data_IF_289281234973
#
_entry.id   IF_289281234973
#
_cell.length_a   1.000
_cell.length_b   1.000
_cell.length_c   1.000
_cell.angle_alpha   90.00
_cell.angle_beta   90.00
_cell.angle_gamma   90.00
#
_symmetry.space_group_name_H-M   'P 1'
#
loop_
_entity.id
_entity.type
_entity.pdbx_description
1 polymer ?
#
# COMPACT_ATOMS: atom_id res chain seq x y z
N UNK A 1 -1.16 18.35 -13.86
CA UNK A 1 -0.98 16.54 -13.00
C UNK A 1 0.12 16.32 -12.43
N UNK A 2 -0.05 16.44 -11.23
CA UNK A 2 0.68 15.55 -10.44
C UNK A 2 1.39 14.62 -10.85
N UNK A 3 2.32 13.82 -11.28
CA UNK A 3 2.60 12.39 -11.77
C UNK A 3 2.34 11.96 -10.53
N UNK A 4 1.58 10.60 -10.67
CA UNK A 4 1.87 8.88 -9.57
C UNK A 4 2.68 8.75 -9.31
N UNK A 5 3.55 8.67 -8.13
CA UNK A 5 4.15 8.77 -7.76
C UNK A 5 4.62 6.96 -8.07
N UNK A 6 3.60 6.19 -7.93
CA UNK A 6 3.57 4.66 -8.76
C UNK A 6 2.79 4.68 -9.69
N UNK A 7 2.76 4.67 -10.78
CA UNK A 7 2.39 4.35 -11.67
C UNK A 7 1.91 3.27 -12.33
N UNK A 8 0.77 2.31 -12.84
CA UNK A 8 -0.14 0.88 -12.68
C UNK A 8 1.67 0.19 -13.57
N UNK A 9 1.47 -1.10 -12.79
CA UNK A 9 2.19 -1.79 -12.99
C UNK A 9 3.92 -1.65 -11.77
N UNK A 10 3.78 -0.94 -11.86
CA UNK A 10 4.81 -0.67 -10.48
C UNK A 10 4.88 -1.56 -9.52
N UNK A 11 6.19 -2.42 -9.27
CA UNK A 11 6.19 -3.29 -8.09
C UNK A 11 6.38 -2.57 -7.02
N UNK A 12 5.42 -2.73 -5.83
CA UNK A 12 6.07 -1.71 -4.72
C UNK A 12 5.84 -3.47 -3.40
N UNK A 13 6.98 -2.33 -2.49
CA UNK A 13 6.74 -3.43 -0.94
C UNK A 13 5.67 -2.48 -0.04
N UNK A 14 4.65 -3.05 0.82
CA UNK A 14 4.11 -2.71 2.26
C UNK A 14 5.19 -2.65 2.98
N UNK A 15 5.22 -1.69 3.77
CA UNK A 15 5.77 -1.75 5.61
C UNK A 15 5.84 -2.92 6.14
N UNK A 16 6.56 -3.29 7.04
CA UNK A 16 6.50 -4.26 7.87
C UNK A 16 6.24 -4.09 9.09
N UNK A 17 6.79 -3.08 9.69
CA UNK A 17 6.39 -2.56 10.79
C UNK A 17 4.83 -2.63 11.67
N UNK A 18 4.26 -2.48 12.71
CA UNK A 18 3.29 -2.80 13.23
C UNK A 18 3.26 -1.44 14.32
N UNK A 19 2.58 -0.45 13.74
CA UNK A 19 2.48 0.44 14.78
C UNK A 19 1.62 0.31 15.56
N UNK A 20 1.98 1.09 17.33
CA UNK A 20 0.73 1.53 18.26
C UNK A 20 -0.06 2.30 17.92
N UNK A 21 -0.87 2.65 16.67
CA UNK A 21 -1.80 3.17 16.53
C UNK A 21 -2.32 3.48 14.98
N UNK A 22 -3.98 3.55 14.53
CA UNK A 22 -4.68 3.20 13.74
C UNK A 22 -3.85 2.72 12.57
N UNK A 23 -4.45 2.31 11.84
CA UNK A 23 -3.41 1.71 10.41
C UNK A 23 -4.31 0.98 9.25
N UNK A 24 -4.07 1.40 8.44
CA UNK A 24 -5.38 0.55 7.36
C UNK A 24 -4.18 -0.55 6.37
N UNK A 25 -3.23 -0.38 6.97
CA UNK A 25 -2.53 -1.81 6.56
C UNK A 25 -2.79 -3.04 7.23
N UNK A 26 -3.35 -4.05 7.10
CA UNK A 26 -3.51 -5.10 7.46
C UNK A 26 -2.55 -5.88 7.37
N UNK A 27 -2.40 -7.03 9.02
CA UNK A 27 -0.74 -7.19 9.15
C UNK A 27 -1.13 -8.53 8.62
N UNK A 28 -1.78 -9.48 7.27
CA UNK A 28 -1.57 -10.24 6.34
C UNK A 28 -0.73 -9.48 5.00
N UNK A 29 -0.32 -8.41 5.16
CA UNK A 29 -0.27 -7.91 3.59
C UNK A 29 0.99 -7.00 4.01
N UNK A 30 1.61 -6.88 5.40
CA UNK A 30 2.77 -5.83 6.08
C UNK A 30 3.88 -6.94 5.31
N UNK A 31 4.82 -5.96 4.80
CA UNK A 31 6.17 -6.38 4.49
C UNK A 31 6.25 -7.49 2.97
N UNK A 32 5.00 -7.12 2.52
CA UNK A 32 4.32 -8.18 1.35
C UNK A 32 4.58 -7.49 -0.02
N UNK A 33 5.37 -8.03 -1.21
CA UNK A 33 5.40 -7.53 -1.87
C UNK A 33 4.14 -7.61 -3.02
N UNK A 34 3.99 -6.77 -4.20
CA UNK A 34 2.33 -5.87 -4.53
C UNK A 34 3.13 -5.86 -5.91
N UNK A 35 2.01 -5.46 -6.82
CA UNK A 35 2.19 -4.57 -8.06
C UNK A 35 0.56 -3.53 -7.95
N UNK A 36 1.22 -2.32 -8.21
CA UNK A 36 -0.30 -1.49 -8.25
C UNK A 36 -0.52 -1.66 -9.88
N UNK A 37 -2.49 -1.81 -9.63
CA UNK A 37 -3.04 -1.98 -10.61
C UNK A 37 -3.37 -0.35 -11.35
N UNK A 38 -3.86 0.41 -10.53
CA UNK A 38 -4.55 1.97 -10.72
C UNK A 38 -4.34 3.03 -9.36
N UNK A 39 -3.95 3.97 -9.49
CA UNK A 39 -4.47 5.17 -8.76
C UNK A 39 -6.11 5.24 -8.02
N UNK A 40 -6.36 5.50 -7.04
CA UNK A 40 -8.22 5.19 -6.44
C UNK A 40 -8.23 6.80 -6.12
N UNK A 41 -7.30 7.95 -6.57
CA UNK A 41 -8.08 8.84 -5.70
C UNK A 41 -7.59 9.07 -4.77
N UNK A 42 -7.29 10.27 -4.26
CA UNK A 42 -6.69 11.01 -3.05
C UNK A 42 -7.63 11.03 -1.94
N UNK A 43 -6.59 10.61 -0.67
CA UNK A 43 -7.87 10.93 0.62
C UNK A 43 -6.50 11.25 1.40
N UNK A 44 -7.30 11.68 2.86
CA UNK A 44 -6.51 11.95 4.03
C UNK A 44 -6.61 10.58 4.76
N UNK A 45 -4.70 10.30 5.27
CA UNK A 45 -4.23 9.36 5.40
C UNK A 45 -4.63 9.32 7.15
N UNK A 46 -5.15 7.89 7.15
CA UNK A 46 -6.30 7.21 7.59
C UNK A 46 -6.06 7.52 9.33
N UNK A 47 -4.62 7.27 9.10
CA UNK A 47 -3.59 6.82 10.34
C UNK A 47 -3.21 8.19 11.39
N UNK A 48 -3.41 9.65 10.78
CA UNK A 48 -3.74 10.93 10.95
C UNK A 48 -5.35 11.20 11.60
N UNK A 49 -5.90 10.83 10.60
CA UNK A 49 -7.76 11.30 10.53
C UNK A 49 -8.20 10.82 11.44
N UNK A 50 -7.63 9.22 11.15
CA UNK A 50 -8.66 8.62 12.96
C UNK A 50 -8.06 8.73 14.22
N UNK A 51 -7.46 9.94 14.41
CA UNK A 51 -6.84 10.86 15.52
C UNK A 51 -7.84 12.08 16.01
N UNK A 52 -8.46 12.45 14.66
CA UNK A 52 -9.12 13.67 14.97
C UNK A 52 -8.63 14.84 14.29
N UNK A 53 -7.22 14.52 13.67
CA UNK A 53 -6.34 15.84 13.36
C UNK A 53 -6.83 16.49 11.71
N UNK A 54 -7.08 17.68 12.51
CA UNK A 54 -7.57 18.78 11.28
C UNK A 54 -6.67 18.73 10.24
N UNK A 55 -5.36 18.48 10.54
CA UNK A 55 -3.95 18.30 9.24
C UNK A 55 -3.69 16.86 9.48
N UNK A 56 -4.72 15.91 8.59
CA UNK A 56 -4.25 14.87 8.20
C UNK A 56 -3.53 15.25 6.56
N UNK A 57 -2.31 14.37 6.67
CA UNK A 57 -2.12 14.77 5.10
C UNK A 57 -2.70 14.07 4.15
N UNK A 58 -3.12 14.70 2.72
CA UNK A 58 -3.94 14.04 1.89
C UNK A 58 -3.25 13.08 0.94
N UNK A 59 -3.18 11.73 0.80
CA UNK A 59 -2.02 11.08 -0.45
C UNK A 59 -2.86 10.26 -1.79
N UNK A 60 -2.00 9.82 -2.52
CA UNK A 60 -2.73 9.48 -3.36
C UNK A 60 -2.90 7.99 -2.89
N UNK A 61 -3.89 6.82 -2.79
CA UNK A 61 -4.92 5.61 -3.05
C UNK A 61 -4.40 4.99 -3.95
N UNK A 62 -3.32 3.82 -3.70
CA UNK A 62 -3.50 2.67 -4.90
C UNK A 62 -4.42 1.57 -4.46
N UNK A 63 -4.77 1.00 -5.88
CA UNK A 63 -5.46 -0.35 -5.55
C UNK A 63 -4.05 -0.97 -5.51
N UNK A 64 -3.66 -2.00 -4.80
CA UNK A 64 -2.31 -3.19 -5.01
C UNK A 64 -3.16 -4.27 -4.94
N UNK A 65 -2.12 -4.72 -5.78
CA UNK A 65 -2.16 -6.24 -6.05
C UNK A 65 -1.66 -7.17 -5.72
N UNK A 66 -1.79 -8.27 -4.70
CA UNK A 66 -1.18 -9.30 -4.03
C UNK A 66 -1.63 -10.77 -4.46
N UNK A 67 -0.51 -11.42 -4.54
CA UNK A 67 -0.53 -13.19 -4.95
C UNK A 67 -1.16 -13.76 -3.54
N UNK A 68 -1.63 -14.23 -3.54
CA UNK A 68 -2.55 -15.31 -2.45
C UNK A 68 -1.42 -15.82 -1.76
N UNK A 69 -0.78 -17.08 -2.99
CA UNK A 69 0.54 -17.58 -2.53
C UNK A 69 1.53 -16.89 -1.50
N UNK A 70 1.97 -15.32 -2.02
CA UNK A 70 2.85 -14.44 -1.30
C UNK A 70 2.07 -14.22 0.03
N UNK A 71 1.21 -13.95 0.25
CA UNK A 71 0.34 -13.36 1.57
C UNK A 71 0.06 -14.75 2.17
N UNK A 72 0.03 -15.64 1.71
CA UNK A 72 -0.21 -17.14 2.30
C UNK A 72 0.21 -18.19 2.61
N UNK A 73 1.34 -18.07 1.52
CA UNK A 73 2.05 -19.51 0.84
C UNK A 73 1.00 -20.48 -0.13
N UNK A 74 0.20 -20.35 -0.19
CA UNK A 74 -0.70 -21.26 -1.41
C UNK A 74 -1.95 -20.56 -1.85
N UNK A 75 -2.34 -20.72 -2.91
CA UNK A 75 -3.48 -20.27 -3.64
C UNK A 75 -2.81 -20.03 -5.13
N UNK A 76 -4.11 -19.46 -5.89
CA UNK A 76 -4.13 -18.76 -7.35
C UNK A 76 -4.69 -17.86 -7.79
N UNK A 77 -5.67 -17.08 -6.68
CA UNK A 77 -6.24 -16.13 -6.95
C UNK A 77 -5.29 -14.75 -6.27
N UNK A 78 -5.85 -13.79 -6.64
CA UNK A 78 -5.27 -12.32 -6.14
C UNK A 78 -6.47 -11.55 -5.02
N UNK A 79 -5.35 -10.92 -4.08
CA UNK A 79 -6.48 -10.13 -3.31
C UNK A 79 -5.85 -8.60 -3.52
N UNK A 80 -6.97 -7.35 -3.44
CA UNK A 80 -6.56 -6.31 -3.95
C UNK A 80 -6.84 -5.12 -2.58
N UNK A 81 -5.73 -4.60 -2.16
CA UNK A 81 -6.03 -3.26 -1.08
C UNK A 81 -5.70 -2.12 -1.76
N UNK A 82 -6.86 -1.54 -1.07
CA UNK A 82 -6.62 0.03 -1.39
C UNK A 82 -5.28 0.82 -0.52
N UNK A 83 -4.15 1.23 -0.62
CA UNK A 83 -3.02 1.37 0.23
C UNK A 83 -2.85 3.22 0.25
N UNK A 84 -2.90 3.42 0.92
CA UNK A 84 -1.68 5.14 1.06
C UNK A 84 -0.68 5.17 0.05
N UNK A 85 0.06 5.92 -0.40
CA UNK A 85 1.34 6.44 -1.08
C UNK A 85 2.59 6.19 0.14
N UNK A 86 2.12 6.44 1.21
CA UNK A 86 3.13 6.07 2.86
C UNK A 86 3.37 4.58 3.43
N UNK A 87 2.33 3.64 2.63
CA UNK A 87 2.34 2.51 2.99
C UNK A 87 3.30 2.10 2.00
N UNK A 88 3.19 2.13 0.79
CA UNK A 88 4.56 1.86 -0.12
C UNK A 88 5.89 2.47 -0.25
N UNK A 89 7.19 1.45 -0.44
CA UNK A 89 7.88 1.76 -1.21
C UNK A 89 8.14 1.07 -2.14
N UNK A 90 9.06 1.30 -3.41
CA UNK A 90 9.33 1.02 -4.73
C UNK A 90 9.68 -0.35 -4.49
N UNK A 91 9.87 -1.47 -5.01
CA UNK A 91 10.77 -2.53 -4.98
C UNK A 91 11.35 -2.75 -6.06
N UNK A 92 12.62 -1.60 -5.30
CA UNK A 92 13.65 -2.17 -6.75
C UNK A 92 14.58 -3.03 -6.01
N UNK A 93 14.36 -4.20 -7.18
CA UNK A 93 14.96 -5.44 -7.25
C UNK A 93 16.29 -5.10 -7.74
N UNK A 94 17.48 -5.25 -7.04
CA UNK A 94 18.62 -4.91 -7.23
C UNK A 94 18.98 -6.70 -7.79
N UNK A 95 19.12 -6.42 -9.27
CA UNK A 95 19.57 -7.51 -9.89
C UNK A 95 21.26 -7.46 -9.54
N UNK A 96 21.38 -8.53 -8.43
CA UNK A 96 22.61 -8.94 -8.49
C UNK A 96 23.31 -9.62 -9.46
#
# INVERSE_FOLDING_TARGET
MAEDRFPPGTRVRTFDHDPAHHTRLPRYARGKRGVVVEPEGRAELADVSAQGSPDAPVEQVYAVRFAARDLWGEGDHHVVLDLWESYLEEDRHNER
#
